data_IF_427593543332
#
_entry.id   IF_427593543332
#
_cell.length_a   1.000
_cell.length_b   1.000
_cell.length_c   1.000
_cell.angle_alpha   90.00
_cell.angle_beta   90.00
_cell.angle_gamma   90.00
#
_symmetry.space_group_name_H-M   'P 1'
#
loop_
_entity.id
_entity.type
_entity.pdbx_description
1 polymer ?
#
# COMPACT_ATOMS: atom_id res chain seq x y z
N UNK A 1 14.83 1.65 10.44
CA UNK A 1 15.26 1.68 12.04
C UNK A 1 16.99 2.10 11.29
N UNK A 2 17.17 0.94 10.40
CA UNK A 2 18.88 0.40 10.43
C UNK A 2 19.09 1.23 9.04
N UNK A 3 18.23 1.73 7.69
CA UNK A 3 18.02 2.53 7.17
C UNK A 3 18.44 4.07 7.35
N UNK A 4 17.89 4.42 8.32
CA UNK A 4 17.73 5.91 9.07
C UNK A 4 19.37 6.04 9.62
N UNK A 5 19.68 4.88 10.62
CA UNK A 5 21.28 5.27 11.17
C UNK A 5 22.08 5.08 10.07
N UNK A 6 22.00 4.87 8.76
CA UNK A 6 23.17 4.55 7.76
C UNK A 6 23.41 5.48 6.63
N UNK A 7 22.28 6.36 6.98
CA UNK A 7 21.79 7.57 6.13
C UNK A 7 22.51 8.88 6.71
N UNK A 8 23.31 9.59 5.51
CA UNK A 8 24.34 11.03 6.14
C UNK A 8 23.43 12.15 5.73
N UNK A 9 21.82 11.58 6.37
CA UNK A 9 20.70 12.57 5.80
C UNK A 9 20.16 12.46 7.25
N UNK A 10 18.91 13.54 7.47
CA UNK A 10 18.05 13.71 8.52
C UNK A 10 16.82 12.71 8.53
N UNK A 11 16.51 11.78 9.45
CA UNK A 11 15.29 11.04 8.70
C UNK A 11 14.54 11.25 9.87
N UNK A 12 13.11 11.12 9.89
CA UNK A 12 11.67 11.00 10.18
C UNK A 12 11.26 9.33 10.05
N UNK A 13 10.76 9.23 11.26
CA UNK A 13 9.95 7.60 11.58
C UNK A 13 8.93 8.29 11.64
N UNK A 14 7.39 7.68 11.30
CA UNK A 14 6.65 8.48 11.12
C UNK A 14 5.67 6.55 11.70
N UNK A 15 5.25 6.69 12.91
CA UNK A 15 4.45 5.30 13.41
C UNK A 15 3.23 5.48 13.74
N UNK A 16 2.42 4.42 13.65
CA UNK A 16 1.27 4.32 13.87
C UNK A 16 0.52 4.74 14.97
N UNK A 17 -0.47 5.10 15.87
CA UNK A 17 -1.15 4.96 17.07
C UNK A 17 -1.74 3.82 17.57
N UNK A 18 -1.95 3.11 16.88
CA UNK A 18 -3.06 1.96 16.74
C UNK A 18 -2.33 0.52 17.10
N UNK A 19 -2.87 -0.27 17.46
CA UNK A 19 -2.06 -1.61 17.52
C UNK A 19 -2.33 -2.30 15.96
N UNK A 20 -0.84 -2.44 15.53
CA UNK A 20 -0.80 -3.00 13.94
C UNK A 20 -0.91 -4.28 14.05
N UNK A 21 -1.26 -5.54 13.46
CA UNK A 21 -0.87 -7.11 13.29
C UNK A 21 0.75 -6.91 13.08
N UNK A 22 1.23 -8.20 13.66
CA UNK A 22 2.53 -8.39 13.06
C UNK A 22 2.56 -9.09 11.87
N UNK A 23 2.80 -8.50 10.95
CA UNK A 23 2.73 -9.65 10.03
C UNK A 23 4.38 -10.56 9.70
N UNK A 24 4.19 -11.39 8.98
CA UNK A 24 5.32 -12.21 8.84
C UNK A 24 6.60 -11.25 8.24
N UNK A 25 7.54 -12.21 8.58
CA UNK A 25 8.91 -11.61 8.37
C UNK A 25 9.48 -11.33 6.99
N UNK A 26 10.06 -10.17 6.66
CA UNK A 26 10.39 -9.98 5.87
C UNK A 26 11.86 -9.08 5.47
N UNK A 27 12.43 -9.82 4.28
CA UNK A 27 13.95 -9.70 4.55
C UNK A 27 14.39 -8.29 4.92
N UNK A 28 15.69 -7.79 5.60
CA UNK A 28 15.98 -6.20 5.57
C UNK A 28 16.42 -6.07 4.11
N UNK A 29 16.96 -6.18 3.06
CA UNK A 29 17.59 -6.30 2.08
C UNK A 29 16.46 -5.40 1.27
N UNK A 30 14.76 -6.18 1.54
CA UNK A 30 13.80 -5.62 0.77
C UNK A 30 13.32 -4.36 1.56
N UNK A 31 12.98 -4.19 2.74
CA UNK A 31 13.16 -2.78 3.05
C UNK A 31 13.75 -1.59 2.61
N UNK A 32 15.23 -2.06 2.23
CA UNK A 32 16.00 -1.33 2.01
C UNK A 32 16.00 -0.19 1.07
N UNK A 33 15.25 -0.92 -0.20
CA UNK A 33 14.80 -0.64 -1.57
C UNK A 33 13.24 0.30 -1.32
N UNK A 34 12.79 0.15 -0.06
CA UNK A 34 11.95 1.20 0.19
C UNK A 34 10.19 0.67 -0.33
N UNK A 35 10.32 -0.36 -1.26
CA UNK A 35 9.17 -1.29 -1.14
C UNK A 35 9.14 -2.63 -1.15
N UNK A 36 8.22 -4.22 -0.98
CA UNK A 36 8.37 -4.87 -1.49
C UNK A 36 6.96 -5.91 -1.69
N UNK A 37 6.97 -6.63 -2.22
CA UNK A 37 6.25 -7.57 -2.62
C UNK A 37 5.36 -8.35 -1.13
N UNK A 38 4.83 -8.13 -0.84
CA UNK A 38 4.31 -8.86 0.83
C UNK A 38 3.43 -9.80 0.42
N UNK A 39 2.73 -9.98 -0.57
CA UNK A 39 1.60 -10.51 -1.09
C UNK A 39 1.59 -11.19 -2.33
N UNK A 40 1.79 -12.42 -2.75
CA UNK A 40 1.66 -12.44 -4.46
C UNK A 40 0.72 -13.62 -4.97
N UNK A 41 0.29 -13.91 -5.67
CA UNK A 41 -0.47 -14.65 -6.55
C UNK A 41 -0.07 -15.02 -7.69
N UNK A 42 0.00 -15.94 -8.49
CA UNK A 42 0.30 -16.40 -9.94
C UNK A 42 -0.27 -15.25 -10.56
N UNK A 43 0.76 -14.66 -11.58
CA UNK A 43 0.18 -13.45 -12.66
C UNK A 43 -0.89 -13.27 -12.20
N UNK A 44 -0.62 -11.71 -11.01
CA UNK A 44 -1.60 -11.17 -10.99
C UNK A 44 -1.91 -10.25 -12.07
N UNK A 45 -3.04 -9.58 -11.50
CA UNK A 45 -4.05 -8.91 -12.60
C UNK A 45 -4.23 -7.34 -12.01
N UNK A 46 -3.97 -7.39 -10.71
CA UNK A 46 -4.09 -6.19 -10.07
C UNK A 46 -3.14 -6.01 -8.73
N UNK A 47 -2.59 -4.88 -8.77
CA UNK A 47 -1.52 -5.24 -7.67
C UNK A 47 -2.66 -3.65 -6.53
N UNK A 48 -2.67 -4.37 -5.13
CA UNK A 48 -2.44 -3.31 -3.75
C UNK A 48 -1.42 -2.70 -3.24
N UNK A 49 -1.58 -1.39 -3.57
CA UNK A 49 -0.56 -0.62 -2.91
C UNK A 49 -0.48 0.20 -1.29
N UNK A 50 0.16 -0.06 -0.57
CA UNK A 50 -0.08 0.69 0.70
C UNK A 50 1.11 0.57 1.37
N UNK A 51 0.91 1.42 2.73
CA UNK A 51 1.81 1.77 3.50
C UNK A 51 1.55 1.54 4.70
N UNK A 52 2.21 1.52 6.01
CA UNK A 52 1.69 2.00 7.36
C UNK A 52 0.44 0.53 8.02
N UNK A 53 -0.32 1.24 8.45
CA UNK A 53 -1.81 0.62 8.97
C UNK A 53 -2.13 0.11 7.64
N UNK A 54 -2.38 0.43 6.54
CA UNK A 54 -3.11 0.53 4.98
C UNK A 54 -2.75 -1.25 4.74
N UNK A 55 -1.48 -1.40 4.95
CA UNK A 55 -0.88 -3.03 4.61
C UNK A 55 -1.78 -4.32 4.59
N UNK A 56 -2.65 -3.93 6.33
CA UNK A 56 -3.18 -4.75 6.60
C UNK A 56 -4.65 -4.63 6.25
N UNK A 57 -5.39 -4.16 5.42
CA UNK A 57 -6.31 -3.63 4.87
C UNK A 57 -6.58 -4.05 3.74
N UNK A 58 -4.97 -4.16 2.56
CA UNK A 58 -5.06 -4.22 1.34
C UNK A 58 -4.74 -5.96 1.20
N UNK A 59 -3.98 -6.44 2.59
CA UNK A 59 -3.99 -8.18 2.43
C UNK A 59 -5.26 -8.79 3.13
N UNK A 60 -6.38 -8.37 3.60
CA UNK A 60 -7.41 -8.76 4.01
C UNK A 60 -8.37 -8.66 2.64
N UNK A 61 -8.26 -7.56 1.57
CA UNK A 61 -8.80 -7.26 0.27
C UNK A 61 -8.37 -8.16 -0.86
N UNK A 62 -6.96 -8.09 -0.62
CA UNK A 62 -6.48 -9.59 -1.76
C UNK A 62 -7.09 -10.64 -1.42
N UNK A 63 -7.18 -11.60 -0.08
CA UNK A 63 -7.56 -12.67 0.06
C UNK A 63 -9.02 -13.22 -0.29
N UNK A 64 -10.04 -11.52 -0.02
CA UNK A 64 -11.22 -11.41 -0.92
C UNK A 64 -11.45 -11.81 -2.50
N UNK A 65 -10.23 -10.76 -3.22
CA UNK A 65 -10.66 -10.39 -4.72
C UNK A 65 -10.08 -12.27 -5.40
N UNK A 66 -8.77 -12.85 -4.66
CA UNK A 66 -8.72 -13.79 -5.14
C UNK A 66 -9.64 -15.42 -4.91
N UNK A 67 -10.21 -15.03 -3.37
CA UNK A 67 -11.36 -16.13 -3.61
C UNK A 67 -12.69 -15.71 -4.59
N UNK A 68 -12.68 -14.65 -5.32
CA UNK A 68 -13.42 -14.17 -6.22
C UNK A 68 -13.12 -14.67 -7.77
N UNK A 69 -11.03 -15.19 -7.84
CA UNK A 69 -10.40 -15.43 -8.99
C UNK A 69 -9.97 -14.04 -9.64
N UNK A 70 -9.27 -13.34 -8.93
CA UNK A 70 -9.11 -11.66 -8.94
C UNK A 70 -7.53 -12.05 -8.99
N UNK A 71 -6.47 -12.28 -9.42
CA UNK A 71 -5.26 -12.83 -8.86
C UNK A 71 -4.71 -11.34 -8.64
N UNK A 72 -4.04 -11.20 -7.57
CA UNK A 72 -3.74 -10.25 -6.17
C UNK A 72 -2.33 -9.93 -6.24
N UNK A 73 -1.63 -9.00 -6.26
CA UNK A 73 -0.52 -8.54 -5.65
C UNK A 73 -0.60 -7.54 -4.34
N UNK A 74 0.02 -7.50 -3.26
CA UNK A 74 0.08 -6.58 -2.23
C UNK A 74 1.74 -6.02 -2.45
N UNK A 75 1.74 -4.91 -2.25
CA UNK A 75 3.11 -4.04 -1.74
C UNK A 75 3.22 -3.31 -1.05
N UNK A 76 3.71 -3.46 0.07
CA UNK A 76 4.02 -2.87 1.22
C UNK A 76 5.17 -1.37 1.14
N UNK A 77 4.86 -0.63 1.13
CA UNK A 77 5.48 0.84 1.13
C UNK A 77 6.22 1.65 1.90
N UNK A 78 6.90 1.20 2.76
CA UNK A 78 7.80 1.75 4.17
C UNK A 78 8.50 3.08 4.00
N UNK A 79 9.13 3.29 2.77
CA UNK A 79 9.44 4.48 2.62
C UNK A 79 9.53 4.89 1.13
N UNK A 80 8.34 5.91 0.43
CA UNK A 80 8.31 6.33 -0.97
C UNK A 80 9.35 6.91 -1.34
N UNK A 81 10.28 7.80 -0.96
CA UNK A 81 11.82 8.44 -1.00
C UNK A 81 12.81 7.12 -1.42
N UNK A 82 13.35 6.14 -0.81
CA UNK A 82 13.99 5.10 -1.13
C UNK A 82 13.37 4.27 -2.56
N UNK A 83 11.93 4.22 -2.35
CA UNK A 83 11.60 3.86 -4.04
C UNK A 83 11.70 4.25 -4.69
N UNK A 84 11.46 5.61 -5.12
CA UNK A 84 11.58 6.51 -6.62
C UNK A 84 13.07 6.46 -6.44
N UNK A 85 13.88 6.37 -5.73
CA UNK A 85 15.72 5.95 -6.41
C UNK A 85 15.71 4.56 -7.10
N UNK A 86 14.81 3.72 -6.94
CA UNK A 86 14.69 2.07 -7.89
C UNK A 86 14.61 2.37 -9.01
N UNK A 87 15.69 1.52 -9.92
CA UNK A 87 15.47 1.23 -11.69
C UNK A 87 13.80 0.96 -12.07
N UNK A 88 13.47 1.15 -13.27
CA UNK A 88 12.75 0.83 -13.82
C UNK A 88 12.19 -0.67 -13.82
N UNK A 89 13.21 -1.43 -13.66
CA UNK A 89 13.12 -3.13 -13.62
C UNK A 89 12.18 -3.48 -12.35
N UNK A 90 12.48 -2.81 -11.15
CA UNK A 90 12.27 -2.99 -9.75
C UNK A 90 10.77 -2.76 -9.68
N UNK A 91 10.43 -0.93 -10.72
CA UNK A 91 9.22 -0.56 -10.47
C UNK A 91 8.04 -1.91 -11.21
N UNK A 92 8.55 -2.57 -12.16
CA UNK A 92 7.94 -3.68 -13.20
C UNK A 92 7.99 -5.17 -12.28
N UNK A 93 9.09 -5.13 -11.69
CA UNK A 93 8.03 -6.44 -10.38
C UNK A 93 7.53 -5.75 -9.44
N UNK A 94 7.28 -4.72 -8.89
CA UNK A 94 6.17 -4.34 -7.89
C UNK A 94 4.74 -4.09 -8.32
N UNK A 95 4.98 -3.63 -9.44
CA UNK A 95 3.81 -2.98 -10.11
C UNK A 95 3.17 -4.06 -11.26
N UNK A 96 2.46 -4.91 -11.16
CA UNK A 96 2.20 -5.84 -12.22
C UNK A 96 0.38 -5.43 -12.05
N UNK A 97 -0.09 -5.86 -13.47
CA UNK A 97 -1.60 -5.47 -13.79
C UNK A 97 -1.66 -4.01 -13.63
N UNK A 98 -3.35 -3.21 -12.78
CA UNK A 98 -3.78 -2.54 -12.76
C UNK A 98 -3.03 -1.90 -11.15
N UNK A 99 -2.79 -0.67 -10.77
CA UNK A 99 -2.67 -0.15 -9.61
C UNK A 99 -3.10 0.30 -8.87
N UNK A 100 -3.86 -0.53 -7.89
CA UNK A 100 -4.88 0.47 -6.99
C UNK A 100 -4.03 1.08 -5.75
N UNK A 101 -3.64 2.14 -5.47
CA UNK A 101 -2.71 2.64 -4.14
C UNK A 101 -4.02 2.89 -3.14
N UNK A 102 -3.60 2.38 -2.12
CA UNK A 102 -4.78 2.92 -0.52
C UNK A 102 -3.42 3.67 0.39
N UNK A 103 -3.22 5.20 0.40
CA UNK A 103 -2.97 5.40 1.07
C UNK A 103 -4.28 6.37 2.07
N UNK A 104 -3.94 6.58 3.28
CA UNK A 104 -4.26 7.30 4.33
C UNK A 104 -3.62 8.91 4.60
N UNK A 105 -3.14 9.31 3.06
CA UNK A 105 -3.09 10.50 3.54
C UNK A 105 -3.09 10.97 1.94
N UNK A 106 -2.77 12.54 1.43
CA UNK A 106 -3.16 13.14 0.45
C UNK A 106 -1.98 12.74 -0.61
N UNK A 107 -2.79 11.66 -1.20
CA UNK A 107 -1.42 10.26 -1.79
C UNK A 107 -0.81 11.44 -3.52
N UNK A 108 -0.63 12.18 -3.26
CA UNK A 108 -0.21 13.26 -4.83
C UNK A 108 1.12 12.53 -5.50
N UNK A 109 1.71 12.05 -4.68
CA UNK A 109 3.34 11.36 -5.02
C UNK A 109 2.44 10.13 -6.06
N UNK A 110 1.56 9.35 -5.65
CA UNK A 110 1.25 8.15 -6.28
C UNK A 110 0.60 8.24 -7.77
N UNK A 111 0.16 9.41 -8.18
CA UNK A 111 -0.32 9.73 -9.59
C UNK A 111 0.46 9.38 -10.40
N UNK A 112 1.75 9.35 -10.33
CA UNK A 112 2.41 8.46 -10.95
C UNK A 112 2.36 7.23 -11.64
N UNK A 113 2.25 6.48 -10.24
CA UNK A 113 2.08 4.62 -10.46
C UNK A 113 0.75 4.22 -10.82
N UNK A 114 0.03 4.73 -10.43
CA UNK A 114 -1.16 4.80 -9.85
C UNK A 114 -2.86 4.76 -10.91
N UNK A 115 -3.33 3.48 -11.26
CA UNK A 115 -4.24 3.94 -12.46
C UNK A 115 -5.76 3.94 -11.44
N UNK A 116 -5.35 4.36 -10.13
CA UNK A 116 -6.31 4.60 -9.24
C UNK A 116 -6.09 4.68 -7.49
N UNK A 117 -6.48 5.56 -6.40
CA UNK A 117 -6.12 5.86 -5.24
C UNK A 117 -7.42 5.94 -4.32
N UNK A 118 -7.14 5.26 -3.66
CA UNK A 118 -8.23 5.64 -2.37
C UNK A 118 -7.80 6.23 -1.42
N UNK A 119 -7.92 7.50 -1.00
CA UNK A 119 -6.92 8.15 -0.71
C UNK A 119 -7.75 9.51 0.17
N UNK A 120 -7.04 10.48 0.66
CA UNK A 120 -7.80 11.72 1.85
C UNK A 120 -7.78 13.04 0.60
N UNK A 121 -8.85 13.43 0.09
CA UNK A 121 -8.97 14.54 -0.22
C UNK A 121 -9.61 15.75 0.17
N UNK A 122 -9.65 15.43 1.24
CA UNK A 122 -10.52 16.22 2.32
C UNK A 122 -9.43 16.38 3.49
N UNK A 123 -9.95 17.61 4.54
CA UNK A 123 -9.29 17.85 6.14
C UNK A 123 -9.91 16.33 6.53
N UNK A 124 -8.84 15.75 7.41
CA UNK A 124 -9.56 14.84 8.46
C UNK A 124 -10.49 15.37 9.26
N UNK A 125 -10.97 14.19 10.30
CA UNK A 125 -12.09 14.59 11.10
C UNK A 125 -11.35 13.70 12.84
N UNK A 126 -11.89 14.59 13.66
CA UNK A 126 -11.72 13.89 15.11
C UNK A 126 -13.00 12.82 15.41
N UNK A 127 -12.38 12.02 15.63
CA UNK A 127 -13.39 10.61 15.93
C UNK A 127 -12.49 9.40 16.45
N UNK A 128 -13.31 8.32 16.72
CA UNK A 128 -12.10 7.24 17.02
C UNK A 128 -11.85 6.81 15.43
N UNK A 129 -10.17 6.02 15.85
CA UNK A 129 -9.87 5.73 14.16
C UNK A 129 -10.35 4.89 13.39
N UNK A 130 -10.88 3.63 13.46
CA UNK A 130 -11.79 2.93 12.94
C UNK A 130 -13.15 3.19 12.32
N UNK A 131 -14.35 4.69 13.00
CA UNK A 131 -15.12 5.63 12.40
C UNK A 131 -14.28 6.48 11.28
N UNK A 132 -13.36 6.67 11.64
CA UNK A 132 -12.67 7.73 11.00
C UNK A 132 -12.04 6.73 9.10
N UNK A 133 -11.51 5.69 8.99
CA UNK A 133 -10.98 4.78 8.45
C UNK A 133 -12.48 4.43 7.81
N UNK A 134 -13.44 4.02 8.08
CA UNK A 134 -14.93 3.65 7.87
C UNK A 134 -15.60 5.11 6.67
N UNK A 135 -15.52 6.35 7.27
CA UNK A 135 -15.78 7.24 6.96
C UNK A 135 -15.04 7.87 5.56
N UNK A 136 -14.26 7.65 5.64
CA UNK A 136 -12.81 7.66 4.69
C UNK A 136 -12.74 6.73 3.54
N UNK A 137 -13.62 5.97 3.32
CA UNK A 137 -13.64 4.69 2.68
C UNK A 137 -12.52 3.70 2.94
N UNK A 138 -11.38 3.92 3.59
CA UNK A 138 -10.85 2.54 4.06
C UNK A 138 -11.50 1.44 4.69
N UNK A 139 -11.78 0.77 4.00
CA UNK A 139 -12.63 -0.39 4.25
C UNK A 139 -12.27 -1.06 3.37
N UNK A 140 -12.52 -2.94 3.75
CA UNK A 140 -12.05 -3.58 2.85
C UNK A 140 -13.57 -3.69 1.74
N UNK A 141 -14.41 -3.75 1.74
CA UNK A 141 -15.80 -3.41 0.93
C UNK A 141 -15.72 -2.21 -0.22
N UNK A 142 -15.00 -1.42 0.22
CA UNK A 142 -14.71 -0.51 -0.55
C UNK A 142 -13.61 -0.41 -1.48
N UNK A 143 -12.32 -1.23 -1.19
CA UNK A 143 -11.05 -1.55 -1.57
C UNK A 143 -11.28 -2.06 -2.48
N UNK A 144 -12.55 -3.24 -2.56
CA UNK A 144 -12.67 -4.62 -3.11
C UNK A 144 -13.83 -3.92 -4.07
N UNK A 145 -14.75 -3.00 -4.17
CA UNK A 145 -15.33 -2.22 -4.91
C UNK A 145 -14.46 -1.05 -6.01
N UNK A 146 -13.86 -0.70 -5.60
CA UNK A 146 -12.75 -0.05 -6.37
C UNK A 146 -11.90 -0.70 -7.27
N UNK A 147 -10.92 -1.82 -7.02
CA UNK A 147 -10.37 -2.78 -7.62
C UNK A 147 -11.09 -3.07 -8.76
N UNK A 148 -12.39 -3.85 -8.47
CA UNK A 148 -13.81 -4.09 -9.74
C UNK A 148 -13.69 -3.48 -10.19
N UNK A 149 -14.35 -1.90 -10.20
CA UNK A 149 -14.35 -1.26 -10.74
C UNK A 149 -12.99 -0.45 -11.72
N UNK A 150 -12.06 -0.53 -11.14
CA UNK A 150 -10.96 -0.23 -12.09
C UNK A 150 -10.42 -1.80 -13.10
N UNK A 151 -10.94 -2.73 -12.73
CA UNK A 151 -10.73 -3.95 -13.49
C UNK A 151 -11.56 -3.96 -15.41
N UNK A 152 -12.76 -3.38 -14.47
CA UNK A 152 -13.86 -3.18 -15.61
C UNK A 152 -13.84 -1.92 -16.25
N UNK A 153 -13.26 -1.37 -16.50
CA UNK A 153 -12.72 0.33 -16.70
C UNK A 153 -11.86 0.05 -18.04
#
# INVERSE_FOLDING_TARGET
>A
MQVALSLNAPSALILSRQNLPVLDEVSKEQVLKGAYVKHHSKDPIITLVASGSEVSLALESAKILERENIPTQVVSVPCFDLLIEQDESYFKELFKGKVLVIEASRAIEWYRFADKIVGMDSFGSSAKGDKLFEKFGFSVENVIAQAKRLLNA
#
